data_IF_133916072740
#
_entry.id   IF_133916072740
#
_cell.length_a   1.000
_cell.length_b   1.000
_cell.length_c   1.000
_cell.angle_alpha   90.00
_cell.angle_beta   90.00
_cell.angle_gamma   90.00
#
_symmetry.space_group_name_H-M   'P 1'
#
loop_
_entity.id
_entity.type
_entity.pdbx_description
1 polymer ?
#
# COMPACT_ATOMS: atom_id res chain seq x y z
N UNK A 1 14.05 1.50 -24.87
CA UNK A 1 14.25 1.94 -23.39
C UNK A 1 14.06 0.73 -22.41
N UNK A 2 14.67 1.45 -21.07
CA UNK A 2 15.32 0.19 -20.39
C UNK A 2 13.55 0.43 -19.60
N UNK A 3 13.06 -0.80 -19.36
CA UNK A 3 11.99 -1.03 -18.42
C UNK A 3 12.10 -1.03 -17.22
N UNK A 4 12.12 0.50 -16.28
CA UNK A 4 12.26 0.34 -14.66
C UNK A 4 11.42 -1.01 -14.31
N UNK A 5 12.29 -2.05 -13.77
CA UNK A 5 11.90 -3.37 -12.99
C UNK A 5 11.11 -2.63 -11.83
N UNK A 6 9.57 -2.84 -11.28
CA UNK A 6 9.37 -2.57 -10.33
C UNK A 6 9.60 -3.40 -8.98
N UNK A 7 9.77 -3.19 -7.94
CA UNK A 7 10.01 -4.03 -7.01
C UNK A 7 9.03 -3.90 -6.01
N UNK A 8 8.46 -4.96 -5.49
CA UNK A 8 7.29 -5.11 -4.43
C UNK A 8 8.37 -4.99 -3.16
N UNK A 9 7.67 -3.95 -2.23
CA UNK A 9 7.82 -4.01 -0.84
C UNK A 9 6.77 -4.16 0.42
N UNK A 10 7.02 -5.16 0.93
CA UNK A 10 5.78 -5.70 1.73
C UNK A 10 5.65 -4.45 2.89
N UNK A 11 4.41 -3.57 2.79
CA UNK A 11 3.56 -3.21 4.05
C UNK A 11 2.90 -3.75 5.02
N UNK A 12 2.16 -4.42 4.93
CA UNK A 12 1.10 -4.85 5.54
C UNK A 12 -0.09 -5.82 5.27
N UNK A 13 -0.80 -5.79 5.93
CA UNK A 13 -2.15 -6.27 5.81
C UNK A 13 -3.49 -5.67 5.54
N UNK A 14 -4.34 -6.42 4.92
CA UNK A 14 -5.68 -5.94 4.93
C UNK A 14 -6.60 -6.47 6.48
N UNK A 15 -7.02 -5.83 7.27
CA UNK A 15 -8.07 -5.79 8.47
C UNK A 15 -9.33 -6.02 7.75
N UNK A 16 -9.85 -4.99 7.21
CA UNK A 16 -11.46 -5.47 6.80
C UNK A 16 -11.70 -4.68 5.37
N UNK A 17 -13.00 -5.13 4.91
CA UNK A 17 -13.14 -4.05 4.08
C UNK A 17 -14.81 -3.58 4.05
N UNK A 18 -15.23 -2.56 4.44
CA UNK A 18 -16.14 -1.97 4.57
C UNK A 18 -16.87 -1.50 3.41
N UNK A 19 -18.07 -2.56 2.51
CA UNK A 19 -18.49 -2.61 1.18
C UNK A 19 -19.16 -1.43 1.22
N UNK A 20 -20.26 -1.15 2.30
CA UNK A 20 -21.25 -0.04 1.68
C UNK A 20 -20.64 1.42 1.19
N UNK A 21 -19.29 1.33 1.67
CA UNK A 21 -18.50 2.82 1.55
C UNK A 21 -17.48 2.36 0.43
N UNK A 22 -17.00 1.51 0.04
CA UNK A 22 -16.00 0.84 -1.05
C UNK A 22 -14.38 1.52 0.15
N UNK A 23 -14.28 1.28 1.08
CA UNK A 23 -13.13 1.45 2.07
C UNK A 23 -12.92 0.42 2.26
N UNK A 24 -11.08 0.09 2.60
CA UNK A 24 -10.50 -0.95 2.98
C UNK A 24 -9.74 -0.08 4.03
N UNK A 25 -9.37 -1.08 5.15
CA UNK A 25 -8.37 -1.07 6.35
C UNK A 25 -7.20 -1.52 6.28
N UNK A 26 -6.29 -0.87 6.68
CA UNK A 26 -4.79 -2.17 6.48
C UNK A 26 -4.12 -1.63 7.76
N UNK A 27 -3.10 -2.17 8.33
CA UNK A 27 -2.46 -2.33 9.25
C UNK A 27 -0.57 -2.01 8.32
N UNK A 28 -0.24 -1.06 9.25
CA UNK A 28 1.37 -0.89 8.23
C UNK A 28 2.36 -1.85 9.20
N UNK A 29 2.61 -3.11 8.45
CA UNK A 29 3.71 -4.01 9.62
C UNK A 29 4.94 -3.79 9.23
N UNK A 30 5.47 -3.20 8.43
CA UNK A 30 7.30 -2.86 8.38
C UNK A 30 7.21 -1.54 7.53
N UNK A 31 7.38 -1.51 5.74
CA UNK A 31 7.39 -0.41 5.32
C UNK A 31 6.26 0.47 5.10
N UNK A 32 6.97 2.27 5.39
CA UNK A 32 5.40 3.15 5.54
C UNK A 32 5.45 3.38 4.01
N UNK A 33 4.07 3.50 3.61
CA UNK A 33 3.73 4.07 2.88
C UNK A 33 2.91 6.02 2.67
N UNK A 34 2.82 6.16 1.73
CA UNK A 34 2.53 7.67 1.51
C UNK A 34 2.01 7.95 0.26
N UNK A 35 0.92 9.05 0.33
CA UNK A 35 0.31 8.91 -0.56
C UNK A 35 1.13 9.53 -2.32
N UNK A 36 0.33 8.82 -3.26
CA UNK A 36 0.80 8.69 -4.47
C UNK A 36 1.95 7.95 -4.99
N UNK A 37 2.00 6.40 -3.82
CA UNK A 37 2.57 5.44 -3.59
C UNK A 37 1.74 4.47 -4.77
N UNK A 38 2.24 3.71 -5.83
CA UNK A 38 1.85 2.68 -6.48
C UNK A 38 1.37 1.41 -5.12
N UNK A 39 -0.01 0.86 -5.17
CA UNK A 39 0.18 -0.39 -4.73
C UNK A 39 -0.35 -1.42 -4.97
N UNK A 40 -0.10 -2.47 -4.14
CA UNK A 40 -0.48 -4.28 -5.40
C UNK A 40 -0.90 -4.70 -3.74
N UNK A 41 -2.30 -5.16 -3.88
CA UNK A 41 -2.84 -5.95 -2.74
C UNK A 41 -2.63 -7.69 -3.16
N UNK A 42 -2.02 -8.81 -2.51
CA UNK A 42 -2.70 -10.22 -3.04
C UNK A 42 -3.12 -10.73 -1.98
N UNK A 43 -3.90 -11.62 -2.25
CA UNK A 43 -4.67 -13.06 -1.57
C UNK A 43 -5.09 -13.83 -2.50
N UNK A 44 -5.39 -15.24 -1.92
CA UNK A 44 -6.21 -15.89 -2.20
C UNK A 44 -7.37 -16.17 -3.36
N UNK A 45 -8.28 -15.26 -2.62
CA UNK A 45 -9.20 -14.65 -3.13
C UNK A 45 -9.30 -13.73 -4.21
N UNK A 46 -8.87 -12.51 -3.59
CA UNK A 46 -8.33 -11.27 -4.39
C UNK A 46 -7.81 -11.42 -5.48
N UNK A 47 -6.89 -12.11 -5.57
CA UNK A 47 -5.95 -11.99 -6.51
C UNK A 47 -4.91 -10.91 -6.67
N UNK A 48 -4.69 -10.37 -7.55
CA UNK A 48 -3.65 -9.00 -7.59
C UNK A 48 -4.43 -7.63 -7.81
N UNK A 49 -4.71 -7.19 -6.91
CA UNK A 49 -5.21 -5.64 -7.43
C UNK A 49 -3.87 -4.57 -7.52
N UNK A 50 -4.10 -3.64 -8.40
CA UNK A 50 -3.28 -2.51 -8.16
C UNK A 50 -4.04 -1.28 -8.41
N UNK A 51 -3.58 -0.55 -7.15
CA UNK A 51 -4.26 0.88 -7.12
C UNK A 51 -3.13 1.79 -6.49
N UNK A 52 -2.82 3.41 -6.81
CA UNK A 52 -2.85 4.00 -6.16
C UNK A 52 -3.05 4.39 -4.95
N UNK A 53 -2.14 5.08 -4.28
CA UNK A 53 -2.71 5.61 -2.60
C UNK A 53 -3.18 7.13 -2.48
N UNK A 54 -4.51 7.36 -3.36
CA UNK A 54 -4.64 9.11 -3.41
C UNK A 54 -4.94 9.43 -2.16
N UNK A 55 -5.50 8.91 -1.28
CA UNK A 55 -5.97 9.26 0.03
C UNK A 55 -5.49 8.54 0.77
N UNK A 56 -5.13 8.54 1.82
CA UNK A 56 -4.94 7.58 3.51
C UNK A 56 -5.49 8.52 4.65
N UNK A 57 -6.36 7.81 5.31
CA UNK A 57 -6.24 8.33 6.77
C UNK A 57 -6.33 7.29 7.53
N UNK A 58 -5.84 8.34 8.66
CA UNK A 58 -5.30 7.55 10.02
C UNK A 58 -6.20 8.25 11.05
N UNK A 59 -7.37 6.90 12.14
CA UNK A 59 -8.23 7.80 12.86
C UNK A 59 -9.30 8.91 11.71
N UNK A 60 -9.73 8.34 11.00
CA UNK A 60 -10.27 9.76 10.37
C UNK A 60 -9.58 10.70 9.83
N UNK A 61 -8.46 11.22 9.87
CA UNK A 61 -7.60 12.09 9.25
C UNK A 61 -7.02 12.10 8.40
N UNK A 62 -7.21 12.58 6.99
CA UNK A 62 -6.27 12.26 6.13
C UNK A 62 -4.90 12.51 6.63
N UNK A 63 -3.65 11.77 6.60
CA UNK A 63 -2.58 11.63 6.37
C UNK A 63 -1.76 11.63 4.92
N UNK A 64 -0.46 12.03 4.81
CA UNK A 64 0.37 11.94 4.22
C UNK A 64 1.48 10.64 3.84
N UNK A 65 1.66 10.43 5.27
CA UNK A 65 2.35 8.99 5.02
C UNK A 65 2.20 8.18 6.39
N UNK A 66 1.71 7.21 6.25
CA UNK A 66 1.52 6.00 7.15
C UNK A 66 2.30 5.15 7.62
N UNK A 67 2.75 5.38 9.09
CA UNK A 67 3.68 4.50 9.79
C UNK A 67 3.97 3.29 10.14
N UNK A 68 4.71 2.58 10.42
CA UNK A 68 4.53 1.44 10.81
C UNK A 68 3.62 1.12 12.16
N UNK A 69 2.81 0.37 12.60
CA UNK A 69 2.19 0.59 13.44
C UNK A 69 0.35 1.10 13.05
N UNK A 70 1.13 2.09 12.54
CA UNK A 70 -0.58 2.47 12.35
C UNK A 70 -1.26 1.50 11.19
N UNK A 71 -3.08 1.84 11.30
CA UNK A 71 -3.89 1.50 10.82
C UNK A 71 -4.55 2.59 9.63
N UNK A 72 -4.99 2.32 8.48
CA UNK A 72 -4.95 3.19 7.69
C UNK A 72 -6.45 3.38 6.87
N UNK A 73 -7.02 3.97 6.30
CA UNK A 73 -7.91 3.43 5.11
C UNK A 73 -7.85 4.03 4.06
N UNK A 74 -8.15 3.42 3.00
CA UNK A 74 -8.39 4.22 1.99
C UNK A 74 -9.41 3.51 0.76
N UNK A 75 -10.13 3.95 -0.58
CA UNK A 75 -10.91 4.02 -1.31
C UNK A 75 -10.26 3.13 -2.01
N UNK A 76 -10.97 1.59 -1.80
CA UNK A 76 -10.41 0.91 -3.02
C UNK A 76 -11.61 -0.37 -3.44
N UNK A 77 -11.54 -1.14 -4.13
CA UNK A 77 -12.18 -2.27 -4.64
C UNK A 77 -11.83 -3.18 -3.55
N UNK A 78 -12.55 -4.35 -3.34
CA UNK A 78 -13.30 -5.19 -2.49
C UNK A 78 -11.91 -6.07 -2.40
N UNK A 79 -10.93 -6.13 -1.13
CA UNK A 79 -9.96 -7.00 -0.62
C UNK A 79 -10.71 -7.94 0.94
N UNK A 80 -9.87 -8.95 1.24
CA UNK A 80 -10.25 -9.89 2.45
C UNK A 80 -9.44 -9.34 3.48
N UNK A 81 -9.55 -9.81 4.42
CA UNK A 81 -8.63 -9.89 5.65
C UNK A 81 -7.44 -10.61 5.44
N UNK A 82 -6.65 -10.45 6.11
CA UNK A 82 -4.88 -10.97 5.71
C UNK A 82 -4.64 -10.80 4.31
N UNK A 83 -5.23 -10.25 3.04
CA UNK A 83 -4.56 -9.90 1.74
C UNK A 83 -3.17 -9.15 2.43
N UNK A 84 -2.59 -9.49 1.62
CA UNK A 84 -0.90 -8.46 1.49
C UNK A 84 -0.82 -7.30 0.98
N UNK A 85 -0.65 -5.92 1.60
CA UNK A 85 -0.18 -5.05 1.15
C UNK A 85 1.32 -4.79 0.53
N UNK A 86 1.30 -4.35 -0.51
CA UNK A 86 2.87 -3.85 -0.90
C UNK A 86 2.46 -2.76 -1.69
N UNK A 87 4.01 -1.96 -1.22
CA UNK A 87 4.04 -0.93 -2.47
C UNK A 87 5.45 -1.13 -3.53
N UNK A 88 4.47 -0.91 -4.82
CA UNK A 88 5.99 -0.83 -5.85
C UNK A 88 6.70 0.52 -6.25
N UNK A 89 8.06 -0.20 -5.74
CA UNK A 89 9.18 1.37 -5.92
C UNK A 89 10.23 0.47 -7.35
N UNK A 90 10.28 1.68 -8.03
CA UNK A 90 11.17 1.10 -9.54
C UNK A 90 12.61 1.40 -8.77
N UNK A 91 13.56 0.36 -9.40
CA UNK A 91 15.18 0.30 -9.27
C UNK A 91 15.58 1.40 -9.02
N UNK A 92 15.43 2.20 -10.00
CA UNK A 92 15.90 3.12 -10.03
C UNK A 92 15.64 4.50 -8.82
N UNK A 93 14.39 3.99 -8.27
CA UNK A 93 14.41 4.63 -6.63
C UNK A 93 14.91 4.49 -5.71
N UNK A 94 15.52 3.01 -5.74
CA UNK A 94 16.20 2.16 -4.87
C UNK A 94 17.54 2.68 -4.88
N UNK A 95 17.94 2.59 -6.31
CA UNK A 95 19.77 3.04 -6.24
C UNK A 95 19.70 4.26 -6.13
N UNK A 96 19.11 5.30 -6.28
CA UNK A 96 19.14 6.65 -5.24
C UNK A 96 19.33 6.54 -3.87
N UNK A 97 18.34 5.32 -3.31
CA UNK A 97 18.86 5.57 -1.69
C UNK A 97 19.96 4.96 -1.72
N UNK A 98 20.66 3.90 -2.19
CA UNK A 98 21.96 3.48 -2.09
C UNK A 98 23.01 3.95 -2.14
N UNK A 99 22.97 5.03 -3.04
CA UNK A 99 23.56 6.28 -3.82
C UNK A 99 24.08 7.25 -2.33
N UNK A 100 23.12 7.20 -1.44
CA UNK A 100 23.27 8.38 -0.37
C UNK A 100 23.56 7.56 0.75
N UNK A 101 23.78 6.60 0.73
CA UNK A 101 24.53 5.70 1.73
C UNK A 101 26.16 5.49 1.49
#
# INVERSE_FOLDING_TARGET
GSAATERKIYVGKGIKYFSNIGVAEFLVEAAEVSVGDKLLITGPTTGAVFATLDEARVELKPVETVKKGEHFSMKLDKIRPSDKLYKLVSTEELKKFKGLE
#
